data_IF_422816111139
#
_entry.id   IF_422816111139
#
_cell.length_a   1.000
_cell.length_b   1.000
_cell.length_c   1.000
_cell.angle_alpha   90.00
_cell.angle_beta   90.00
_cell.angle_gamma   90.00
#
_symmetry.space_group_name_H-M   'P 1'
#
loop_
_entity.id
_entity.type
_entity.pdbx_description
1 polymer ?
#
# COMPACT_ATOMS: atom_id res chain seq x y z
N UNK A 1 33.90 11.35 -19.31
CA UNK A 1 32.27 10.38 -18.95
C UNK A 1 31.48 10.63 -18.56
N UNK A 2 31.61 12.28 -17.18
CA UNK A 2 30.70 12.29 -16.61
C UNK A 2 29.64 13.41 -17.36
N UNK A 3 29.48 13.95 -18.70
CA UNK A 3 28.78 15.37 -19.27
C UNK A 3 28.08 14.63 -19.79
N UNK A 4 28.03 13.19 -20.43
CA UNK A 4 27.08 12.70 -20.85
C UNK A 4 26.00 12.41 -20.14
N UNK A 5 25.61 11.75 -18.80
CA UNK A 5 24.21 11.97 -17.74
C UNK A 5 24.29 13.03 -17.70
N UNK A 6 24.56 14.40 -17.57
CA UNK A 6 24.29 15.47 -17.12
C UNK A 6 23.80 16.14 -18.89
N UNK A 7 23.82 16.09 -19.76
CA UNK A 7 23.31 16.07 -21.32
C UNK A 7 22.09 15.29 -21.07
N UNK A 8 21.77 14.17 -20.65
CA UNK A 8 20.91 13.46 -21.20
C UNK A 8 19.61 13.74 -20.15
N UNK A 9 20.38 14.11 -18.86
CA UNK A 9 19.47 14.56 -17.63
C UNK A 9 18.54 15.84 -18.04
N UNK A 10 19.25 16.50 -18.16
CA UNK A 10 19.13 18.00 -19.16
C UNK A 10 18.16 17.49 -20.15
N UNK A 11 17.89 16.77 -21.39
CA UNK A 11 17.33 16.43 -22.30
C UNK A 11 15.63 16.13 -21.93
N UNK A 12 16.05 15.11 -21.09
CA UNK A 12 14.53 14.87 -20.35
C UNK A 12 14.13 15.63 -19.60
N UNK A 13 14.70 16.51 -18.83
CA UNK A 13 14.00 17.57 -18.04
C UNK A 13 13.60 18.67 -18.65
N UNK A 14 14.29 19.19 -19.91
CA UNK A 14 14.27 20.17 -21.21
C UNK A 14 12.85 19.63 -21.99
N UNK A 15 12.66 18.11 -22.57
CA UNK A 15 11.68 17.68 -23.28
C UNK A 15 10.24 17.34 -22.20
N UNK A 16 11.11 17.01 -21.16
CA UNK A 16 9.59 17.38 -20.27
C UNK A 16 8.63 18.66 -19.41
N UNK A 17 9.77 19.65 -20.12
CA UNK A 17 9.09 21.07 -19.21
C UNK A 17 8.48 21.72 -20.40
N UNK A 18 9.13 21.54 -21.61
CA UNK A 18 8.90 22.17 -22.92
C UNK A 18 7.30 21.87 -23.15
N UNK A 19 7.15 20.65 -22.89
CA UNK A 19 5.51 20.04 -23.71
C UNK A 19 4.80 20.27 -22.25
N UNK A 20 3.64 20.99 -22.71
CA UNK A 20 2.54 21.34 -22.17
C UNK A 20 1.12 19.92 -21.41
N UNK A 21 1.33 19.22 -22.66
CA UNK A 21 0.93 17.74 -22.12
C UNK A 21 1.44 16.59 -21.52
N UNK A 22 2.91 16.88 -21.47
CA UNK A 22 3.86 15.68 -20.65
C UNK A 22 3.59 16.70 -19.10
N UNK A 23 3.52 18.05 -19.01
CA UNK A 23 3.39 18.53 -17.68
C UNK A 23 2.18 17.79 -17.21
N UNK A 24 0.93 18.54 -17.89
CA UNK A 24 0.06 18.08 -17.92
C UNK A 24 -0.57 16.43 -17.47
N UNK A 25 -0.26 15.77 -18.31
CA UNK A 25 0.05 14.17 -18.03
C UNK A 25 0.83 13.46 -16.85
N UNK A 26 1.66 14.14 -16.09
CA UNK A 26 2.71 13.80 -14.73
C UNK A 26 1.88 14.55 -13.66
N UNK A 27 1.18 15.82 -13.92
CA UNK A 27 0.13 16.19 -12.73
C UNK A 27 -1.18 15.11 -12.77
N UNK A 28 -1.65 14.94 -13.89
CA UNK A 28 -2.71 13.97 -13.68
C UNK A 28 -2.20 12.35 -13.03
N UNK A 29 -0.63 11.42 -13.29
CA UNK A 29 0.00 10.87 -12.56
C UNK A 29 -0.02 11.04 -11.22
N UNK A 30 0.58 12.38 -10.63
CA UNK A 30 1.04 13.09 -9.25
C UNK A 30 -0.38 12.53 -8.57
N UNK A 31 -1.75 13.59 -9.16
CA UNK A 31 -3.29 13.43 -8.58
C UNK A 31 -3.52 11.84 -8.38
N UNK A 32 -3.32 11.05 -9.27
CA UNK A 32 -3.95 9.73 -9.24
C UNK A 32 -3.15 9.24 -8.34
N UNK A 33 -1.93 9.12 -8.33
CA UNK A 33 -0.99 8.60 -7.35
C UNK A 33 -1.40 9.06 -5.85
N UNK A 34 -1.34 10.41 -5.67
CA UNK A 34 -2.08 10.79 -4.54
C UNK A 34 -3.30 10.36 -4.20
N UNK A 35 -4.34 10.45 -4.72
CA UNK A 35 -6.05 10.30 -4.77
C UNK A 35 -5.41 8.30 -4.32
N UNK A 36 -5.09 7.70 -5.33
CA UNK A 36 -5.24 6.18 -5.12
C UNK A 36 -4.26 5.86 -3.70
N UNK A 37 -3.64 6.46 -3.52
CA UNK A 37 -2.88 6.39 -1.97
C UNK A 37 -3.55 6.97 -0.95
N UNK A 38 -4.48 7.91 -1.04
CA UNK A 38 -5.26 8.51 -0.09
C UNK A 38 -6.40 7.12 -0.06
N UNK A 39 -6.46 7.11 -1.05
CA UNK A 39 -7.91 6.06 -1.06
C UNK A 39 -7.70 4.52 -0.30
N UNK A 40 -6.51 4.02 -0.91
CA UNK A 40 -6.25 3.04 -0.60
C UNK A 40 -5.48 2.68 1.07
N UNK A 41 -5.27 3.89 1.31
CA UNK A 41 -4.46 4.30 2.92
C UNK A 41 -5.86 4.27 3.73
N UNK A 42 -6.90 5.16 3.17
CA UNK A 42 -8.25 5.78 4.01
C UNK A 42 -9.31 4.65 4.19
N UNK A 43 -8.92 3.70 3.00
CA UNK A 43 -10.10 2.23 2.78
C UNK A 43 -9.15 0.59 3.42
N UNK A 44 -7.69 0.58 2.72
CA UNK A 44 -7.34 -0.41 3.90
C UNK A 44 -6.74 0.12 5.04
N UNK A 45 -6.96 0.96 5.70
CA UNK A 45 -6.46 1.47 7.25
C UNK A 45 -7.55 2.34 8.05
N UNK A 46 -8.85 2.72 7.59
CA UNK A 46 -10.16 3.10 8.81
C UNK A 46 -9.95 2.30 9.57
N UNK A 47 -10.34 0.95 9.44
CA UNK A 47 -10.70 -0.20 9.80
C UNK A 47 -9.38 -1.18 11.05
N UNK A 48 -8.27 -0.90 10.77
CA UNK A 48 -7.23 -1.04 11.41
C UNK A 48 -7.53 -0.03 12.75
N UNK A 49 -8.64 0.79 12.64
CA UNK A 49 -7.60 2.09 13.86
C UNK A 49 -9.23 2.70 14.85
N UNK A 50 -10.49 1.76 13.85
CA UNK A 50 -11.55 2.17 14.74
C UNK A 50 -12.08 1.48 14.87
N UNK A 51 -12.27 0.03 14.95
CA UNK A 51 -12.94 -1.24 14.97
C UNK A 51 -12.13 -1.78 16.39
N UNK A 52 -11.27 -0.90 17.52
CA UNK A 52 -10.66 -1.59 18.30
C UNK A 52 -10.19 -0.64 19.15
N UNK A 53 -10.93 -0.18 20.33
CA UNK A 53 -10.62 0.32 21.02
C UNK A 53 -10.01 -0.26 22.59
N UNK A 54 -9.42 -1.66 21.72
CA UNK A 54 -8.39 -2.55 22.65
C UNK A 54 -7.93 -3.49 21.84
N UNK A 55 -6.52 -3.29 21.27
CA UNK A 55 -5.49 -3.99 20.40
C UNK A 55 -5.56 -5.61 20.49
N UNK A 56 -6.46 -6.51 21.17
CA UNK A 56 -6.44 -7.41 21.71
C UNK A 56 -7.05 -8.72 21.17
N UNK A 57 -7.90 -8.47 20.30
CA UNK A 57 -9.30 -9.63 19.72
C UNK A 57 -9.02 -10.09 18.07
N UNK A 58 -8.53 -9.57 17.81
CA UNK A 58 -8.54 -10.33 16.35
C UNK A 58 -7.42 -11.36 15.96
N UNK A 59 -6.21 -10.81 16.51
CA UNK A 59 -4.44 -11.93 16.20
C UNK A 59 -5.26 -13.32 17.50
N UNK A 60 -6.23 -13.57 18.45
CA UNK A 60 -6.22 -14.49 19.07
C UNK A 60 -7.37 -15.48 18.67
N UNK A 61 -8.40 -14.84 18.21
CA UNK A 61 -9.13 -15.40 17.50
C UNK A 61 -8.56 -16.54 16.41
N UNK A 62 -7.85 -16.31 15.55
CA UNK A 62 -7.28 -16.82 14.58
C UNK A 62 -6.19 -18.22 15.33
N UNK A 63 -5.59 -17.85 15.82
CA UNK A 63 -4.38 -18.22 16.37
C UNK A 63 -4.62 -19.66 17.25
N UNK A 64 -6.41 -19.50 18.03
CA UNK A 64 -6.80 -20.26 19.23
C UNK A 64 -7.37 -21.27 17.51
N UNK A 65 -8.57 -21.05 16.69
CA UNK A 65 -8.68 -22.26 15.66
C UNK A 65 -8.04 -22.71 15.11
N UNK A 66 -6.31 -22.44 15.00
CA UNK A 66 -5.27 -23.66 14.43
C UNK A 66 -4.81 -24.40 15.25
N UNK A 67 -4.65 -23.72 16.68
CA UNK A 67 -4.48 -24.39 17.84
C UNK A 67 -5.35 -25.58 18.32
N UNK A 68 -6.52 -25.57 18.09
CA UNK A 68 -7.75 -26.78 17.86
C UNK A 68 -8.07 -27.69 16.73
N UNK A 69 -7.39 -26.97 15.87
CA UNK A 69 -7.33 -27.99 14.55
C UNK A 69 -6.44 -28.82 14.51
N UNK A 70 -5.09 -28.01 15.00
CA UNK A 70 -3.90 -28.99 15.06
C UNK A 70 -3.89 -30.03 15.86
N UNK A 71 -4.68 -30.19 17.05
CA UNK A 71 -4.90 -31.30 17.85
C UNK A 71 -5.94 -32.38 17.67
N UNK A 72 -5.57 -32.86 16.57
CA UNK A 72 -6.41 -34.52 16.28
C UNK A 72 -6.19 -35.55 17.71
N UNK A 73 -7.04 -35.27 18.38
CA UNK A 73 -7.10 -36.06 19.16
C UNK A 73 -7.69 -36.03 20.42
N UNK A 74 -8.96 -35.71 20.97
CA UNK A 74 -10.10 -35.71 21.94
C UNK A 74 -11.15 -36.48 21.70
N UNK A 75 -11.66 -37.98 20.91
CA UNK A 75 -12.96 -38.73 21.09
C UNK A 75 -12.83 -38.53 22.30
N UNK A 76 -13.79 -37.40 22.99
CA UNK A 76 -14.82 -37.32 23.81
C UNK A 76 -16.29 -37.96 23.43
N UNK A 77 -15.79 -39.71 23.39
CA UNK A 77 -17.09 -40.06 23.87
C UNK A 77 -16.92 -40.91 24.86
N UNK A 78 -18.32 -41.07 25.83
CA UNK A 78 -18.62 -41.00 27.05
C UNK A 78 -19.01 -40.11 28.21
#
# INVERSE_FOLDING_TARGET
>A
MKNTLLTIWNFYLEGFRSMTLGRTLWVIILLKLFVMFFILKMFFFPDFLRDHPTDDDKGTYVGNELIERAIPGKSTDF
#
